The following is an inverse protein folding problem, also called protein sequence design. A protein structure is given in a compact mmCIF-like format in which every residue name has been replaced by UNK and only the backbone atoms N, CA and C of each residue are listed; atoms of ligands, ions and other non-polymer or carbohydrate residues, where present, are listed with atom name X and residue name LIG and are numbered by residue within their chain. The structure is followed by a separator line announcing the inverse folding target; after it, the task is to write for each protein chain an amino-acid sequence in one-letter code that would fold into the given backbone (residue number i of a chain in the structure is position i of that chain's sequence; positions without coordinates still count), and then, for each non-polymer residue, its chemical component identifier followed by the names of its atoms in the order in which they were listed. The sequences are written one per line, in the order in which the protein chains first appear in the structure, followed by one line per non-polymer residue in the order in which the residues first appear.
data_IF_605963917892
#
_entry.id   IF_605963917892
#
_cell.length_a   1.000
_cell.length_b   1.000
_cell.length_c   1.000
_cell.angle_alpha   90.00
_cell.angle_beta   90.00
_cell.angle_gamma   90.00
#
_symmetry.space_group_name_H-M   'P 1'
#
loop_
_entity.id
_entity.type
_entity.pdbx_description
1 polymer ?
#
# COMPACT_ATOMS: atom_id res chain seq x y z
N UNK A 1 -19.87 -6.85 -9.77
CA UNK A 1 -19.57 -8.14 -9.43
C UNK A 1 -17.77 -7.99 -9.12
N UNK A 2 -17.40 -7.90 -8.22
CA UNK A 2 -16.01 -8.13 -7.64
C UNK A 2 -15.19 -8.97 -8.20
N UNK A 3 -14.41 -8.95 -9.05
CA UNK A 3 -13.71 -10.39 -9.76
C UNK A 3 -12.14 -9.26 -10.18
N UNK A 4 -11.40 -9.69 -9.50
CA UNK A 4 -10.19 -9.32 -9.65
C UNK A 4 -9.10 -7.99 -8.62
N UNK A 5 -9.36 -8.17 -7.38
CA UNK A 5 -8.62 -7.93 -6.37
C UNK A 5 -7.15 -8.44 -6.30
N UNK A 6 -7.77 -9.78 -6.55
CA UNK A 6 -6.15 -10.88 -5.88
C UNK A 6 -5.26 -11.20 -7.01
N UNK A 7 -4.66 -10.53 -7.65
CA UNK A 7 -3.25 -10.99 -8.90
C UNK A 7 -2.08 -9.58 -8.47
N UNK A 8 -1.89 -9.00 -7.33
CA UNK A 8 -1.33 -8.52 -6.52
C UNK A 8 0.18 -9.48 -6.54
N UNK A 9 0.95 -9.31 -7.36
CA UNK A 9 2.39 -10.40 -7.68
C UNK A 9 2.95 -11.20 -6.26
N UNK A 10 2.20 -12.17 -5.61
CA UNK A 10 2.05 -13.18 -3.97
C UNK A 10 3.68 -12.87 -3.70
N UNK A 11 4.37 -11.72 -3.98
CA UNK A 11 5.65 -11.23 -3.13
C UNK A 11 5.34 -9.95 -2.57
N UNK A 12 4.69 -9.54 -3.63
CA UNK A 12 4.37 -7.80 -3.08
C UNK A 12 3.56 -7.48 -1.86
N UNK A 13 2.73 -8.34 -1.67
CA UNK A 13 1.85 -8.55 -0.27
C UNK A 13 1.88 -8.94 1.42
N UNK A 14 3.28 -9.67 0.86
CA UNK A 14 4.22 -10.02 1.73
C UNK A 14 5.21 -9.22 2.42
N UNK A 15 5.82 -8.27 1.27
CA UNK A 15 6.78 -7.37 1.63
C UNK A 15 6.13 -5.92 2.42
N UNK A 16 4.93 -5.57 2.92
CA UNK A 16 4.54 -4.75 3.88
C UNK A 16 4.10 -5.16 5.23
N UNK A 17 4.90 -6.77 5.54
CA UNK A 17 5.40 -7.18 6.47
C UNK A 17 6.37 -7.17 6.88
N UNK A 18 7.43 -5.94 7.23
CA UNK A 18 8.60 -6.27 7.49
C UNK A 18 8.44 -6.92 9.40
N UNK A 19 8.61 -7.61 10.04
CA UNK A 19 8.93 -8.22 11.06
C UNK A 19 10.10 -7.97 11.68
N UNK A 20 10.95 -7.17 11.66
CA UNK A 20 12.00 -7.50 12.53
C UNK A 20 12.49 -5.39 13.14
N UNK A 21 11.88 -5.52 14.28
CA UNK A 21 12.23 -4.33 15.08
C UNK A 21 13.82 -4.39 15.15
N UNK A 22 14.34 -3.53 15.01
CA UNK A 22 15.79 -3.23 15.02
C UNK A 22 16.32 -3.51 16.41
N UNK A 23 15.22 -2.49 17.32
CA UNK A 23 15.44 -2.70 18.93
C UNK A 23 15.46 -4.21 19.47
N UNK A 24 15.27 -5.57 18.77
CA UNK A 24 14.86 -6.42 19.61
C UNK A 24 15.95 -7.49 19.01
N UNK A 25 16.58 -7.63 17.50
CA UNK A 25 17.07 -8.20 16.74
C UNK A 25 18.33 -7.54 16.47
N UNK A 26 18.98 -6.63 17.07
CA UNK A 26 20.28 -7.07 16.31
C UNK A 26 21.13 -7.50 17.04
N UNK A 27 21.77 -8.28 15.69
CA UNK A 27 22.67 -9.62 16.21
C UNK A 27 23.86 -9.21 16.84
N UNK A 28 23.41 -8.91 18.40
CA UNK A 28 24.43 -9.37 19.02
C UNK A 28 24.81 -10.34 19.12
N UNK A 29 25.46 -11.32 18.45
CA UNK A 29 26.15 -12.35 18.56
C UNK A 29 27.51 -11.97 19.81
N UNK A 30 27.03 -11.98 20.53
CA UNK A 30 27.34 -11.71 22.05
C UNK A 30 27.77 -13.15 22.24
N UNK A 31 28.71 -14.00 21.62
CA UNK A 31 29.86 -14.89 22.59
C UNK A 31 30.23 -14.03 23.79
N UNK A 32 29.06 -14.82 25.20
CA UNK A 32 29.38 -14.31 26.17
C UNK A 32 30.36 -13.29 27.12
N UNK A 33 30.09 -11.85 26.52
CA UNK A 33 30.49 -11.10 27.64
C UNK A 33 29.69 -10.21 27.94
N UNK A 34 28.93 -10.21 28.67
CA UNK A 34 27.83 -9.18 30.05
C UNK A 34 28.98 -8.04 29.66
N UNK A 35 28.10 -7.01 29.61
CA UNK A 35 29.00 -5.48 29.42
C UNK A 35 28.57 -5.67 30.95
N UNK A 36 29.48 -5.80 32.46
CA UNK A 36 29.42 -5.67 33.27
C UNK A 36 30.37 -4.12 33.36
N UNK A 37 29.79 -3.07 33.20
CA UNK A 37 29.57 -1.74 33.14
C UNK A 37 29.75 -1.52 34.62
N UNK A 38 30.31 -2.12 35.81
CA UNK A 38 30.44 -3.09 36.81
C UNK A 38 31.98 -2.59 37.67
N UNK A 39 32.82 -1.42 37.89
CA UNK A 39 33.17 -1.28 38.54
C UNK A 39 34.29 -1.55 39.24
N UNK A 40 35.04 -2.32 38.58
CA UNK A 40 36.25 -2.72 38.73
C UNK A 40 37.35 -2.03 38.69
N UNK A 41 38.45 -1.45 39.20
CA UNK A 41 39.47 -0.80 38.80
C UNK A 41 40.85 -1.58 38.35
N UNK A 42 40.72 -2.29 37.17
CA UNK A 42 41.21 -2.86 36.49
C UNK A 42 43.09 -1.58 36.86
N UNK A 43 44.11 -1.77 37.03
CA UNK A 43 45.28 -1.12 37.16
C UNK A 43 45.29 -1.06 35.53
N UNK A 44 45.74 0.21 34.80
CA UNK A 44 46.49 0.41 33.66
C UNK A 44 47.34 -0.15 33.51
N UNK A 45 47.62 -1.15 32.02
CA UNK A 45 48.56 -1.77 31.60
C UNK A 45 47.56 -3.06 31.02
N UNK A 46 48.27 -4.39 30.90
CA UNK A 46 47.53 -5.51 30.27
C UNK A 46 47.14 -6.41 31.41
N UNK A 47 45.83 -7.24 31.40
CA UNK A 47 45.35 -8.38 32.37
C UNK A 47 45.14 -9.46 31.79
N UNK A 48 46.01 -10.38 32.26
CA UNK A 48 45.60 -11.72 31.27
C UNK A 48 45.09 -12.81 31.97
N UNK A 49 44.32 -13.16 31.33
CA UNK A 49 43.21 -14.34 31.76
C UNK A 49 42.86 -15.44 31.10
N UNK A 50 42.86 -16.50 32.12
CA UNK A 50 42.47 -17.94 30.85
C UNK A 50 41.05 -18.55 31.12
N UNK A 51 40.61 -18.83 30.06
CA UNK A 51 39.17 -19.68 30.09
C UNK A 51 39.12 -20.76 31.61
N UNK A 52 37.83 -20.94 31.67
CA UNK A 52 37.64 -21.96 32.59
C UNK A 52 37.84 -23.40 32.14
N UNK A 53 38.41 -23.67 31.41
CA UNK A 53 38.73 -25.04 30.66
C UNK A 53 40.72 -25.28 29.93
N UNK A 54 40.82 -23.82 30.76
CA UNK A 54 42.28 -23.69 30.16
C UNK A 54 42.48 -23.18 28.36
N UNK A 55 41.78 -23.37 27.72
CA UNK A 55 42.00 -23.37 26.34
C UNK A 55 42.14 -22.26 25.62
N UNK A 56 41.43 -21.13 25.83
CA UNK A 56 41.88 -19.69 25.79
C UNK A 56 42.52 -18.82 26.98
N UNK A 57 43.82 -17.87 26.06
CA UNK A 57 44.20 -17.07 26.86
C UNK A 57 43.72 -15.50 26.26
N UNK A 58 43.75 -14.25 27.36
CA UNK A 58 42.84 -13.33 27.04
C UNK A 58 43.65 -12.71 27.58
N UNK A 59 44.01 -11.44 26.72
CA UNK A 59 44.73 -10.53 27.09
C UNK A 59 44.17 -8.79 26.69
N UNK A 60 43.92 -8.62 27.62
CA UNK A 60 43.16 -7.16 28.02
C UNK A 60 43.88 -5.98 28.87
N UNK A 61 43.81 -5.05 27.48
CA UNK A 61 44.61 -3.92 28.02
C UNK A 61 43.93 -2.32 28.35
N UNK A 62 44.03 -2.11 29.64
CA UNK A 62 43.18 -0.86 30.78
C UNK A 62 44.29 0.45 30.42
N UNK A 63 43.50 1.42 30.58
CA UNK A 63 43.74 2.90 30.60
C UNK A 63 42.80 3.66 31.48
N UNK A 64 42.67 4.24 32.91
CA UNK A 64 41.83 4.58 33.55
C UNK A 64 40.92 3.88 33.43
N UNK A 65 41.11 2.37 33.94
CA UNK A 65 39.66 1.54 34.73
C UNK A 65 38.81 0.97 33.53
N UNK A 66 38.94 1.72 31.96
CA UNK A 66 38.83 1.47 31.17
C UNK A 66 39.83 0.54 30.16
N UNK A 67 38.51 -0.30 28.87
CA UNK A 67 39.43 -1.02 27.47
C UNK A 67 39.93 -0.06 27.17
N UNK A 68 41.11 0.13 26.62
CA UNK A 68 41.87 1.21 25.65
C UNK A 68 43.13 0.57 25.27
N UNK A 69 43.84 1.03 24.25
CA UNK A 69 45.19 0.50 23.93
C UNK A 69 45.37 1.89 22.37
N UNK A 70 46.39 2.18 22.77
CA UNK A 70 47.05 3.16 21.65
C UNK A 70 47.65 2.38 20.59
N UNK A 71 46.96 2.57 19.66
CA UNK A 71 47.41 2.06 18.11
C UNK A 71 47.78 0.02 18.37
N UNK A 72 47.23 -0.30 18.72
CA UNK A 72 47.20 -1.97 18.95
C UNK A 72 46.00 -2.48 19.78
N UNK A 73 45.76 -3.85 19.11
CA UNK A 73 44.06 -4.21 19.85
C UNK A 73 44.16 -4.11 21.48
N UNK A 74 43.45 -3.68 22.10
CA UNK A 74 42.79 -3.57 23.83
C UNK A 74 42.39 -5.00 24.49
N UNK A 75 41.56 -5.66 23.56
CA UNK A 75 41.44 -7.07 23.90
C UNK A 75 42.04 -8.15 22.68
N UNK A 76 42.48 -9.11 22.90
CA UNK A 76 43.25 -10.12 22.64
C UNK A 76 42.91 -11.58 22.98
N UNK A 77 41.81 -12.70 22.11
CA UNK A 77 41.91 -13.81 22.90
C UNK A 77 42.77 -15.10 22.27
N UNK A 78 43.43 -16.03 22.56
CA UNK A 78 44.32 -16.83 21.62
C UNK A 78 44.19 -18.11 22.44
N UNK A 79 43.72 -19.32 21.40
CA UNK A 79 43.60 -20.64 21.46
C UNK A 79 44.89 -21.10 22.49
N UNK A 80 44.79 -22.58 22.32
CA UNK A 80 45.87 -23.32 23.12
C UNK A 80 47.56 -23.14 22.71
N UNK A 81 46.73 -23.36 21.06
CA UNK A 81 48.47 -22.87 20.34
C UNK A 81 48.99 -21.45 20.64
N UNK A 82 48.54 -20.75 21.07
CA UNK A 82 48.96 -19.10 21.01
C UNK A 82 48.56 -18.44 19.99
N UNK A 83 47.62 -18.71 19.17
CA UNK A 83 47.13 -18.30 17.74
C UNK A 83 45.92 -17.31 18.19
N UNK A 84 46.28 -16.05 17.23
CA UNK A 84 45.14 -15.42 17.65
C UNK A 84 43.68 -15.64 17.05
N UNK A 85 42.63 -15.91 18.16
CA UNK A 85 41.70 -16.25 17.18
C UNK A 85 40.59 -15.21 17.11
N UNK A 86 41.16 -14.34 18.33
CA UNK A 86 39.94 -12.95 18.23
C UNK A 86 40.16 -11.61 18.75
N UNK A 87 40.04 -10.61 18.05
CA UNK A 87 40.38 -9.45 18.53
C UNK A 87 39.84 -8.00 18.16
N UNK A 88 39.75 -7.28 19.08
CA UNK A 88 39.20 -6.01 19.23
C UNK A 88 39.73 -4.64 20.07
N UNK A 89 39.19 -3.60 19.12
CA UNK A 89 40.19 -2.40 19.56
C UNK A 89 39.28 -1.44 20.48
N UNK A 90 39.79 -0.51 21.22
CA UNK A 90 38.95 0.02 22.08
C UNK A 90 39.87 1.68 22.31
N UNK A 91 38.82 2.64 22.56
CA UNK A 91 39.05 3.72 22.58
C UNK A 91 37.96 4.65 23.85
N UNK A 92 38.69 4.56 24.88
CA UNK A 92 37.74 4.84 26.12
C UNK A 92 37.03 4.34 26.45
N UNK A 93 37.10 2.64 26.60
CA UNK A 93 36.15 1.79 26.96
C UNK A 93 35.10 1.52 25.59
N UNK A 94 35.22 2.16 24.33
CA UNK A 94 34.10 1.50 23.69
C UNK A 94 34.79 1.33 22.32
N UNK A 95 34.22 0.13 21.71
CA UNK A 95 34.86 -0.22 19.95
C UNK A 95 34.81 0.68 19.26
N UNK A 96 36.39 1.18 18.60
CA UNK A 96 36.52 2.17 17.85
C UNK A 96 37.89 1.73 17.22
N UNK A 97 38.17 1.78 15.88
CA UNK A 97 39.32 1.83 15.61
C UNK A 97 39.39 3.30 14.58
N UNK A 98 40.66 4.02 14.29
CA UNK A 98 40.76 4.98 13.20
C UNK A 98 41.15 4.35 11.60
N UNK A 99 40.90 5.20 10.54
CA UNK A 99 41.48 5.13 9.47
C UNK A 99 40.55 4.17 8.56
N UNK A 100 39.13 3.61 8.98
CA UNK A 100 38.35 2.74 8.31
C UNK A 100 38.82 1.52 8.25
N UNK A 101 39.77 1.36 9.77
CA UNK A 101 39.84 -0.09 10.04
C UNK A 101 39.01 -1.44 10.85
N UNK A 102 38.78 -2.12 10.67
CA UNK A 102 37.97 -3.17 11.23
C UNK A 102 38.34 -2.95 13.15
N UNK A 103 37.64 -2.85 13.41
CA UNK A 103 37.23 -2.25 15.76
C UNK A 103 37.31 -4.00 16.43
N UNK A 104 36.85 -4.35 15.41
CA UNK A 104 36.28 -6.91 15.72
C UNK A 104 37.16 -6.86 14.37
N UNK A 105 37.62 -8.04 14.65
CA UNK A 105 38.33 -8.83 13.90
C UNK A 105 38.35 -10.46 14.33
N UNK A 106 37.16 -11.16 14.02
CA UNK A 106 37.05 -12.86 14.61
C UNK A 106 37.66 -14.00 13.52
N UNK A 107 38.65 -14.61 13.86
CA UNK A 107 39.55 -15.84 13.05
C UNK A 107 39.27 -17.41 13.19
N UNK A 108 37.89 -17.29 14.36
CA UNK A 108 38.00 -18.85 14.71
C UNK A 108 37.31 -19.51 13.90
N UNK A 109 36.34 -18.98 12.80
CA UNK A 109 35.71 -19.47 12.21
C UNK A 109 36.61 -19.39 10.99
N UNK A 110 36.59 -20.46 9.58
CA UNK A 110 36.87 -20.22 8.06
C UNK A 110 36.77 -18.97 7.52
N UNK A 111 35.83 -18.14 7.70
CA UNK A 111 35.78 -17.19 7.28
C UNK A 111 36.30 -16.00 8.29
N UNK A 112 37.30 -14.80 8.18
CA UNK A 112 37.49 -13.93 8.93
C UNK A 112 36.53 -12.87 9.10
N UNK A 113 35.49 -12.79 9.96
CA UNK A 113 34.55 -11.97 10.55
C UNK A 113 34.99 -10.04 10.75
N UNK A 114 34.50 -9.50 10.37
CA UNK A 114 35.08 -8.21 10.87
C UNK A 114 33.82 -7.35 11.29
N UNK A 115 34.09 -6.69 11.86
CA UNK A 115 32.87 -5.23 12.56
C UNK A 115 33.57 -3.66 12.69
N UNK A 116 32.75 -3.11 12.00
CA UNK A 116 33.64 -1.79 12.09
C UNK A 116 32.85 -0.91 12.84
N UNK A 117 33.59 -0.18 13.94
CA UNK A 117 32.89 0.46 15.00
C UNK A 117 33.49 2.11 15.06
N UNK A 118 32.66 3.41 15.23
CA UNK A 118 32.71 4.22 16.10
C UNK A 118 32.37 4.81 17.18
N UNK A 119 33.22 5.08 17.86
CA UNK A 119 32.32 5.90 19.39
C UNK A 119 31.54 4.57 19.98
N UNK A 120 31.62 3.59 20.07
CA UNK A 120 31.02 2.24 20.48
C UNK A 120 29.61 1.79 19.74
N UNK A 121 29.29 2.35 18.55
CA UNK A 121 28.11 2.75 17.98
C UNK A 121 28.76 1.68 16.16
N UNK A 122 28.22 0.50 15.29
CA UNK A 122 28.71 0.43 14.35
C UNK A 122 28.55 1.43 13.20
N UNK A 123 29.49 1.72 12.52
CA UNK A 123 29.84 2.59 11.89
C UNK A 123 30.60 2.20 10.60
N UNK A 124 30.66 2.57 9.45
CA UNK A 124 31.48 2.25 8.13
C UNK A 124 31.27 3.18 7.20
N UNK A 125 32.73 4.41 6.98
CA UNK A 125 32.39 5.11 5.55
C UNK A 125 32.73 4.09 4.16
N UNK A 126 32.04 4.22 3.24
CA UNK A 126 32.30 3.55 2.13
C UNK A 126 32.02 1.60 2.07
N UNK A 127 31.49 1.19 2.76
CA UNK A 127 31.47 -0.39 2.86
C UNK A 127 30.57 -0.51 3.86
N UNK A 128 30.36 -2.11 3.88
CA UNK A 128 29.38 -2.38 5.18
C UNK A 128 30.39 -2.46 6.36
N UNK A 129 29.20 -2.30 7.50
CA UNK A 129 30.29 -2.06 8.52
C UNK A 129 30.42 -3.36 9.34
N UNK A 130 29.44 -4.32 9.14
CA UNK A 130 29.32 -5.58 9.67
C UNK A 130 28.88 -6.72 8.16
N UNK A 131 29.43 -8.25 7.88
CA UNK A 131 28.57 -9.12 7.31
C UNK A 131 27.98 -9.97 7.96
N UNK A 132 26.91 -10.91 7.84
CA UNK A 132 26.42 -12.28 8.45
C UNK A 132 26.49 -13.06 7.67
N UNK A 133 26.81 -14.22 7.15
CA UNK A 133 26.80 -14.93 6.08
C UNK A 133 27.12 -13.90 5.00
N UNK A 134 26.53 -14.24 3.49
CA UNK A 134 26.70 -13.84 2.63
C UNK A 134 26.03 -11.98 2.63
N UNK A 135 24.88 -11.52 3.89
CA UNK A 135 24.11 -10.50 3.92
C UNK A 135 25.16 -9.51 4.22
N UNK A 136 25.38 -8.15 4.20
CA UNK A 136 25.93 -6.92 4.23
C UNK A 136 24.78 -5.98 4.74
N UNK A 137 25.64 -5.17 5.47
CA UNK A 137 25.12 -4.62 6.52
C UNK A 137 25.71 -2.58 6.95
N UNK A 138 25.35 -2.23 6.31
CA UNK A 138 25.83 -0.64 6.65
C UNK A 138 25.06 0.26 7.61
N UNK A 139 25.85 0.54 8.41
CA UNK A 139 25.99 1.65 9.58
C UNK A 139 25.76 2.78 9.20
N UNK A 140 25.32 4.28 9.91
CA UNK A 140 25.56 5.35 10.44
C UNK A 140 25.54 5.91 11.32
N UNK A 141 26.40 6.10 12.50
CA UNK A 141 26.00 6.58 13.78
C UNK A 141 25.32 5.49 14.90
N UNK A 142 24.94 4.11 14.56
CA UNK A 142 24.80 3.11 14.91
C UNK A 142 23.40 2.98 14.44
N UNK A 143 22.70 3.48 13.13
CA UNK A 143 21.37 3.45 12.71
C UNK A 143 21.76 2.44 11.07
N UNK A 144 21.04 1.27 11.08
CA UNK A 144 21.27 0.35 10.04
C UNK A 144 20.31 1.65 8.52
N UNK A 145 21.46 1.90 7.96
CA UNK A 145 20.81 2.81 6.20
C UNK A 145 20.63 2.27 5.07
N UNK A 146 21.66 0.83 4.91
CA UNK A 146 21.10 0.01 3.75
C UNK A 146 21.75 -1.38 3.97
N UNK A 147 20.89 -2.27 3.56
CA UNK A 147 21.10 -3.95 3.67
C UNK A 147 21.65 -4.39 2.02
N UNK A 148 22.29 -5.44 2.25
CA UNK A 148 22.52 -6.22 0.83
C UNK A 148 22.32 -7.85 1.33
N UNK A 149 21.03 -8.53 0.73
CA UNK A 149 20.77 -10.21 1.02
C UNK A 149 21.67 -10.81 0.14
N UNK A 150 21.72 -11.72 0.50
CA UNK A 150 22.53 -13.33 -0.06
C UNK A 150 21.89 -13.42 -1.49
N UNK A 151 20.55 -13.06 -1.46
CA UNK A 151 19.81 -12.93 -2.97
C UNK A 151 20.16 -12.22 -3.95
N UNK A 152 20.66 -10.97 -3.33
CA UNK A 152 21.00 -10.01 -3.70
C UNK A 152 20.35 -8.71 -4.03
N UNK A 153 19.10 -8.71 -3.27
CA UNK A 153 18.37 -7.61 -2.91
C UNK A 153 19.06 -6.50 -2.50
N UNK A 154 18.76 -4.86 -2.52
CA UNK A 154 19.33 -4.00 -1.74
C UNK A 154 18.32 -3.41 -1.15
N UNK A 155 18.06 -2.95 -0.03
CA UNK A 155 17.54 -1.90 0.99
C UNK A 155 17.69 -0.84 1.20
N UNK A 156 17.56 0.51 1.20
CA UNK A 156 18.08 1.46 2.13
C UNK A 156 16.66 1.86 2.84
N UNK A 157 17.08 2.00 3.82
CA UNK A 157 16.00 2.04 5.26
C UNK A 157 16.98 3.32 6.19
N UNK A 158 15.82 4.30 6.67
CA UNK A 158 15.52 5.27 7.86
C UNK A 158 14.82 5.20 8.69
N UNK A 159 15.13 5.05 9.75
CA UNK A 159 14.28 4.65 11.35
C UNK A 159 13.78 3.32 11.43
N UNK A 160 14.44 2.47 11.05
CA UNK A 160 13.93 1.06 10.46
C UNK A 160 12.76 1.32 9.54
N UNK A 161 12.31 1.81 8.93
CA UNK A 161 11.49 1.56 7.94
C UNK A 161 12.30 1.97 6.32
N UNK A 162 11.50 1.25 4.98
CA UNK A 162 12.40 1.25 4.01
C UNK A 162 12.20 3.07 3.86
N UNK A 163 13.23 3.48 3.21
CA UNK A 163 12.98 5.44 2.97
C UNK A 163 14.57 5.39 2.21
N UNK A 164 13.73 6.08 0.96
CA UNK A 164 15.34 6.70 0.03
C UNK A 164 14.93 8.09 -0.42
N UNK A 165 15.23 9.12 -0.48
CA UNK A 165 14.44 10.29 -1.48
C UNK A 165 15.48 10.49 -2.54
N UNK A 166 16.23 10.28 -3.03
CA UNK A 166 16.91 9.80 -4.11
C UNK A 166 16.50 8.92 -5.06
N UNK A 167 16.31 8.12 -4.76
CA UNK A 167 16.27 6.53 -5.29
C UNK A 167 15.34 5.13 -4.73
N UNK A 168 15.68 4.34 -5.31
CA UNK A 168 14.22 3.38 -5.24
C UNK A 168 15.31 2.36 -3.40
N UNK A 169 14.18 2.30 -2.82
CA UNK A 169 14.81 2.31 -1.22
C UNK A 169 14.41 0.43 -1.19
N UNK A 170 13.39 -0.13 -1.89
CA UNK A 170 14.06 -1.47 -2.22
C UNK A 170 14.56 -1.80 -3.91
N UNK A 171 15.71 -2.20 -4.20
CA UNK A 171 15.93 -2.86 -5.14
C UNK A 171 16.03 -4.50 -5.29
N UNK A 172 15.03 -5.57 -5.83
CA UNK A 172 14.68 -6.77 -5.60
C UNK A 172 15.86 -7.29 -6.61
N UNK A 173 16.68 -8.61 -6.33
CA UNK A 173 17.16 -8.82 -7.49
C UNK A 173 17.29 -9.33 -8.97
N UNK A 174 15.67 -9.60 -8.83
CA UNK A 174 14.84 -9.94 -10.12
C UNK A 174 14.64 -8.93 -11.13
N UNK A 175 14.95 -8.10 -10.44
CA UNK A 175 15.16 -6.37 -11.03
C UNK A 175 13.86 -5.22 -10.83
N UNK A 176 13.34 -5.79 -9.51
CA UNK A 176 11.99 -4.94 -9.21
C UNK A 176 12.63 -3.93 -8.42
N UNK A 177 12.36 -2.57 -8.91
CA UNK A 177 12.24 -1.29 -7.82
C UNK A 177 11.05 -0.94 -7.51
N UNK A 178 11.40 -0.11 -6.06
CA UNK A 178 10.18 0.80 -4.60
C UNK A 178 10.79 1.37 -4.78
N UNK A 179 9.91 2.51 -4.62
CA UNK A 179 10.64 4.07 -3.88
C UNK A 179 9.87 3.90 -2.55
N UNK A 180 10.18 4.48 -1.33
CA UNK A 180 9.71 4.47 -0.47
C UNK A 180 10.12 5.82 0.37
N UNK A 181 9.16 6.70 0.69
CA UNK A 181 9.12 7.68 1.72
C UNK A 181 8.53 7.35 3.20
N UNK A 182 9.29 6.91 4.75
CA UNK A 182 8.89 6.76 5.67
C UNK A 182 8.42 5.58 5.81
N UNK A 183 8.30 4.52 4.99
CA UNK A 183 7.97 3.25 4.93
C UNK A 183 6.69 3.13 3.91
N UNK A 184 6.54 4.34 3.46
CA UNK A 184 4.84 4.32 2.56
C UNK A 184 5.42 4.51 0.51
N UNK A 185 4.93 3.28 -0.04
CA UNK A 185 5.76 3.78 -1.42
C UNK A 185 4.92 4.88 -1.78
N UNK A 186 6.03 5.55 -2.13
CA UNK A 186 5.82 7.57 -2.50
C UNK A 186 7.00 7.51 -3.85
N UNK A 187 6.50 8.32 -4.68
CA UNK A 187 6.85 9.13 -5.93
C UNK A 187 6.59 10.22 -6.93
N UNK A 188 6.91 11.31 -6.68
CA UNK A 188 6.41 12.51 -7.64
C UNK A 188 6.49 12.56 -8.89
N UNK A 189 7.84 11.78 -9.39
CA UNK A 189 8.13 12.47 -10.94
C UNK A 189 8.10 11.04 -12.18
N UNK A 190 7.44 9.70 -11.19
CA UNK A 190 7.45 8.42 -11.74
C UNK A 190 6.77 7.52 -10.99
N UNK A 191 6.69 6.21 -11.49
CA UNK A 191 6.15 5.24 -10.95
C UNK A 191 6.97 4.65 -9.35
N UNK A 192 6.29 4.67 -8.36
CA UNK A 192 6.93 4.09 -7.05
C UNK A 192 6.94 2.44 -6.97
N UNK A 193 6.94 1.95 -7.84
CA UNK A 193 6.16 0.15 -8.20
C UNK A 193 6.97 0.53 -9.96
N UNK A 194 8.59 -0.31 -10.01
CA UNK A 194 8.52 -0.49 -11.40
C UNK A 194 9.21 -1.84 -11.75
N UNK A 195 8.43 -3.13 -11.83
CA UNK A 195 8.43 -4.58 -11.65
C UNK A 195 9.07 -5.02 -13.02
N UNK A 196 9.86 -5.59 -13.00
CA UNK A 196 10.99 -6.84 -13.81
C UNK A 196 9.85 -7.39 -15.15
N UNK A 197 8.79 -7.44 -14.69
CA UNK A 197 7.85 -8.24 -15.49
C UNK A 197 6.99 -6.62 -16.55
N UNK A 198 7.49 -5.74 -16.50
CA UNK A 198 7.13 -4.32 -17.28
C UNK A 198 5.54 -3.87 -16.39
N UNK A 199 5.24 -3.99 -14.96
CA UNK A 199 4.56 -3.24 -14.17
C UNK A 199 4.75 -1.99 -13.91
N UNK A 200 4.51 -1.03 -13.78
CA UNK A 200 4.31 -0.11 -13.35
C UNK A 200 3.11 0.89 -12.69
N UNK A 201 3.32 0.96 -11.20
CA UNK A 201 2.29 1.46 -10.49
C UNK A 201 3.02 3.07 -10.27
N UNK A 202 2.10 4.07 -9.03
CA UNK A 202 2.04 5.22 -9.33
C UNK A 202 1.46 5.64 -7.86
N UNK A 203 2.68 6.05 -6.68
CA UNK A 203 1.76 6.07 -5.23
C UNK A 203 2.53 7.22 -4.48
N UNK A 204 1.44 7.91 -3.72
CA UNK A 204 1.59 9.07 -3.01
C UNK A 204 1.33 8.85 -1.73
N UNK A 205 2.43 8.91 -1.10
CA UNK A 205 2.19 8.70 0.17
C UNK A 205 1.20 7.09 1.09
N UNK A 206 1.51 5.81 -0.08
CA UNK A 206 1.02 4.87 0.28
C UNK A 206 -0.25 4.48 -0.88
N UNK A 207 -0.96 5.32 -1.57
CA UNK A 207 -2.20 5.41 -2.55
C UNK A 207 -1.76 5.61 -3.76
N UNK A 208 -2.43 5.03 -4.26
CA UNK A 208 -2.44 4.89 -5.86
C UNK A 208 -2.72 6.15 -6.06
N UNK A 209 -2.36 7.08 -7.13
CA UNK A 209 -2.38 8.39 -7.16
C UNK A 209 -1.74 8.61 -8.84
N UNK A 210 -2.19 9.23 -9.61
CA UNK A 210 -1.78 10.14 -10.54
C UNK A 210 -2.20 10.92 -11.37
N UNK A 211 -2.36 12.14 -12.05
CA UNK A 211 -3.16 13.11 -12.22
C UNK A 211 -3.21 13.17 -13.92
N UNK A 212 -1.78 12.81 -14.63
CA UNK A 212 -2.16 12.86 -15.81
C UNK A 212 -1.70 11.10 -17.09
N UNK A 213 -2.16 10.51 -15.99
CA UNK A 213 -1.99 9.01 -16.30
C UNK A 213 -2.73 8.08 -15.74
N UNK A 214 -2.95 7.04 -15.60
CA UNK A 214 -3.15 5.63 -14.98
C UNK A 214 -2.13 5.54 -13.72
N UNK A 215 -2.72 5.31 -12.87
CA UNK A 215 -1.94 5.15 -11.57
C UNK A 215 -1.68 3.71 -11.76
N UNK A 216 -1.79 2.86 -12.43
CA UNK A 216 -1.34 1.59 -12.91
C UNK A 216 -1.87 1.04 -14.08
N UNK A 217 -0.20 0.59 -15.14
CA UNK A 217 -0.01 0.01 -15.62
C UNK A 217 0.46 -1.39 -15.77
N UNK A 218 0.13 -2.00 -16.61
CA UNK A 218 0.66 -3.90 -16.24
C UNK A 218 1.36 -4.28 -18.00
N UNK A 219 1.57 -4.72 -17.40
CA UNK A 219 2.55 -5.89 -18.76
C UNK A 219 1.50 -6.28 -19.89
N UNK A 220 0.44 -7.05 -19.43
CA UNK A 220 -0.81 -7.42 -19.92
C UNK A 220 -1.52 -6.05 -20.97
N UNK A 221 -1.30 -4.87 -20.60
CA UNK A 221 -1.70 -3.69 -21.40
C UNK A 221 -3.05 -2.88 -20.31
N UNK A 222 -3.56 -3.37 -19.30
CA UNK A 222 -4.27 -3.51 -18.69
C UNK A 222 -3.97 -2.01 -17.99
N UNK A 223 -4.88 -0.76 -17.50
CA UNK A 223 -4.49 0.25 -17.18
C UNK A 223 -5.75 0.68 -16.34
N UNK A 224 -5.38 1.19 -15.29
CA UNK A 224 -5.91 1.98 -14.25
C UNK A 224 -5.68 3.36 -13.81
N UNK A 225 -6.46 4.19 -13.42
CA UNK A 225 -6.56 5.81 -12.87
C UNK A 225 -6.89 5.77 -11.67
N UNK A 226 -6.37 6.31 -10.74
CA UNK A 226 -6.67 6.71 -9.48
C UNK A 226 -6.37 7.88 -9.45
N UNK A 227 -6.90 8.36 -8.05
CA UNK A 227 -6.44 9.77 -7.31
C UNK A 227 -7.13 9.56 -5.75
N UNK A 228 -6.07 9.69 -5.14
CA UNK A 228 -5.83 9.35 -3.63
C UNK A 228 -6.75 8.18 -3.50
N UNK A 229 -5.95 7.01 -4.19
CA UNK A 229 -6.49 5.96 -4.05
C UNK A 229 -8.16 5.39 -4.32
N UNK A 230 -8.73 6.07 -4.89
CA UNK A 230 -9.53 6.15 -5.55
C UNK A 230 -10.02 5.98 -6.94
N UNK A 231 -10.78 5.00 -7.33
CA UNK A 231 -10.51 4.56 -8.87
C UNK A 231 -11.09 5.59 -9.63
N UNK A 232 -10.31 6.57 -10.66
CA UNK A 232 -11.71 7.97 -10.75
C UNK A 232 -10.80 8.35 -12.09
N UNK A 233 -11.79 8.43 -13.14
CA UNK A 233 -11.23 9.19 -14.51
C UNK A 233 -12.54 10.30 -14.72
N UNK A 234 -12.48 11.13 -15.19
CA UNK A 234 -13.19 12.46 -15.59
C UNK A 234 -13.61 12.22 -17.15
N UNK A 235 -12.33 11.90 -18.39
CA UNK A 235 -12.75 12.39 -19.62
C UNK A 235 -11.93 10.87 -19.87
N UNK A 236 -12.92 9.77 -19.80
CA UNK A 236 -12.56 8.39 -20.28
C UNK A 236 -13.13 7.19 -19.35
N UNK A 237 -12.77 5.84 -19.68
CA UNK A 237 -12.84 4.85 -18.70
C UNK A 237 -11.81 4.90 -17.55
N UNK A 238 -12.15 4.94 -16.09
CA UNK A 238 -10.99 4.64 -15.39
C UNK A 238 -10.43 3.30 -15.05
N UNK A 239 -10.95 2.42 -15.94
CA UNK A 239 -9.96 1.41 -16.11
C UNK A 239 -10.63 0.77 -17.17
N UNK A 240 -9.27 0.15 -17.94
CA UNK A 240 -8.98 -0.41 -19.63
C UNK A 240 -8.40 -1.78 -19.36
N UNK A 241 -9.23 -2.57 -19.73
CA UNK A 241 -9.17 -4.03 -19.46
C UNK A 241 -7.86 -4.52 -20.79
N UNK A 242 -6.73 -5.29 -20.88
CA UNK A 242 -6.39 -5.97 -21.91
C UNK A 242 -7.54 -6.82 -22.75
N UNK A 243 -8.58 -7.74 -22.45
CA UNK A 243 -9.55 -7.79 -22.88
C UNK A 243 -9.95 -7.06 -23.97
N UNK A 244 -10.02 -5.48 -23.90
CA UNK A 244 -10.74 -4.14 -24.40
C UNK A 244 -12.22 -4.03 -23.65
N UNK A 245 -12.39 -4.53 -22.44
CA UNK A 245 -13.53 -4.62 -21.15
C UNK A 245 -12.93 -2.56 -20.58
N UNK A 246 -14.21 -2.04 -20.88
CA UNK A 246 -13.57 -0.73 -20.63
C UNK A 246 -14.82 -0.47 -18.88
N UNK A 247 -14.56 0.24 -17.83
CA UNK A 247 -15.48 0.76 -16.52
C UNK A 247 -14.43 2.18 -16.40
N UNK A 248 -15.80 3.04 -16.12
CA UNK A 248 -15.95 4.11 -15.69
C UNK A 248 -16.30 4.34 -14.37
N UNK A 249 -15.35 5.12 -13.61
CA UNK A 249 -15.25 5.31 -12.31
C UNK A 249 -14.46 7.11 -12.10
N UNK A 250 -16.04 7.32 -10.87
CA UNK A 250 -15.53 8.45 -10.64
C UNK A 250 -15.60 8.37 -8.81
N UNK A 251 -14.58 8.84 -8.63
CA UNK A 251 -14.15 8.75 -6.98
C UNK A 251 -15.19 7.57 -5.93
N UNK A 252 -14.32 6.57 -6.97
CA UNK A 252 -15.06 5.41 -6.30
C UNK A 252 -16.04 4.72 -6.34
N UNK A 253 -16.56 5.29 -7.30
CA UNK A 253 -18.04 4.94 -8.08
C UNK A 253 -18.26 4.56 -9.27
N UNK A 254 -18.96 2.97 -9.39
CA UNK A 254 -18.53 3.28 -11.05
C UNK A 254 -19.63 3.94 -11.39
N UNK A 255 -19.75 4.95 -12.37
CA UNK A 255 -20.89 5.95 -12.91
C UNK A 255 -20.79 6.30 -14.56
N UNK A 256 -20.99 7.03 -15.25
CA UNK A 256 -21.07 7.44 -16.34
C UNK A 256 -22.00 8.63 -16.74
N UNK A 257 -21.49 9.87 -16.97
CA UNK A 257 -22.91 10.63 -17.33
C UNK A 257 -23.03 10.54 -18.66
N UNK A 258 -24.21 11.26 -19.68
CA UNK A 258 -24.70 11.36 -20.92
C UNK A 258 -25.52 10.05 -21.32
N UNK A 259 -26.14 9.08 -20.38
CA UNK A 259 -26.90 7.96 -20.92
C UNK A 259 -25.55 7.01 -21.86
N UNK A 260 -24.39 6.69 -21.41
CA UNK A 260 -23.55 6.10 -21.46
C UNK A 260 -23.28 5.00 -20.55
N UNK A 261 -23.19 3.48 -21.45
CA UNK A 261 -22.80 2.85 -20.28
C UNK A 261 -21.76 3.01 -19.38
N UNK A 262 -21.59 3.07 -17.96
CA UNK A 262 -20.63 2.93 -17.21
C UNK A 262 -19.48 1.29 -17.22
N UNK A 263 -19.85 0.49 -18.06
CA UNK A 263 -19.11 -0.89 -18.50
C UNK A 263 -19.38 -1.17 -19.87
N UNK A 264 -18.78 -1.10 -20.32
CA UNK A 264 -18.89 -1.64 -21.92
C UNK A 264 -17.67 -2.97 -22.07
N UNK A 265 -18.15 -4.48 -22.38
CA UNK A 265 -17.57 -5.20 -22.42
C UNK A 265 -17.13 -5.75 -24.18
N UNK A 266 -16.44 -6.11 -24.45
CA UNK A 266 -16.13 -6.70 -26.41
C UNK A 266 -17.29 -7.64 -26.84
N UNK A 267 -17.68 -8.27 -25.98
CA UNK A 267 -18.91 -9.32 -26.49
C UNK A 267 -20.12 -8.25 -26.60
N UNK A 268 -20.39 -7.46 -26.48
CA UNK A 268 -21.23 -6.18 -26.80
C UNK A 268 -21.98 -5.94 -25.31
N UNK A 269 -22.11 -6.88 -24.38
CA UNK A 269 -22.21 -6.62 -23.00
C UNK A 269 -22.29 -5.06 -22.79
N UNK A 270 -23.19 -4.06 -21.73
CA UNK A 270 -22.90 -3.15 -21.40
C UNK A 270 -23.89 -2.47 -20.02
N UNK A 271 -23.32 -2.20 -19.13
CA UNK A 271 -24.10 -1.53 -18.10
C UNK A 271 -24.21 -0.34 -17.76
N UNK A 272 -25.28 0.40 -17.60
CA UNK A 272 -25.17 1.59 -16.75
C UNK A 272 -25.60 1.61 -16.04
N UNK A 273 -24.42 2.59 -14.75
CA UNK A 273 -24.32 2.78 -13.32
C UNK A 273 -24.48 4.28 -13.31
N UNK A 274 -24.98 5.04 -12.16
CA UNK A 274 -24.89 6.13 -11.72
C UNK A 274 -24.51 6.08 -9.75
N UNK A 275 -23.58 6.49 -9.85
CA UNK A 275 -23.00 6.89 -8.78
C UNK A 275 -23.07 5.64 -7.58
N UNK A 276 -21.86 4.49 -8.26
CA UNK A 276 -22.50 3.04 -8.09
C UNK A 276 -23.36 2.12 -7.66
N UNK A 277 -24.60 2.85 -8.10
CA UNK A 277 -26.18 2.01 -8.33
C UNK A 277 -26.44 1.25 -9.56
N UNK A 278 -26.69 0.58 -9.99
CA UNK A 278 -27.09 -0.06 -11.23
C UNK A 278 -28.55 0.69 -11.80
N UNK A 279 -28.44 1.46 -12.97
CA UNK A 279 -29.62 2.59 -12.77
C UNK A 279 -29.41 3.09 -14.22
N UNK A 280 -30.30 3.08 -14.89
CA UNK A 280 -30.70 3.77 -16.13
C UNK A 280 -32.30 4.19 -16.12
N UNK A 281 -32.68 5.66 -16.33
CA UNK A 281 -33.64 6.45 -16.84
C UNK A 281 -34.56 6.30 -18.35
N UNK A 282 -33.50 6.65 -18.79
CA UNK A 282 -33.76 6.35 -20.56
C UNK A 282 -34.42 5.05 -21.42
N UNK A 283 -33.42 3.79 -20.67
CA UNK A 283 -33.79 2.38 -21.17
C UNK A 283 -33.42 1.66 -20.34
N UNK A 284 -32.92 0.41 -20.82
CA UNK A 284 -32.60 -0.85 -19.64
C UNK A 284 -31.28 -0.32 -19.09
N UNK A 285 -30.86 -0.67 -18.57
CA UNK A 285 -29.74 -0.29 -17.18
C UNK A 285 -28.48 -1.56 -17.66
N UNK A 286 -28.83 -2.92 -17.98
CA UNK A 286 -28.02 -4.19 -18.62
C UNK A 286 -28.35 -4.46 -19.98
N UNK A 287 -28.08 -4.71 -21.19
CA UNK A 287 -28.22 -4.85 -21.77
C UNK A 287 -27.02 -6.40 -21.74
N UNK A 288 -27.13 -7.64 -21.97
CA UNK A 288 -26.47 -9.13 -22.06
C UNK A 288 -26.00 -9.02 -23.69
N UNK A 289 -24.95 -9.81 -23.91
CA UNK A 289 -23.89 -10.19 -25.14
C UNK A 289 -25.48 -11.05 -25.27
N UNK A 290 -25.88 -11.66 -24.92
CA UNK A 290 -27.00 -12.80 -26.07
C UNK A 290 -28.52 -11.94 -26.67
N UNK A 291 -28.11 -10.50 -25.91
CA UNK A 291 -29.57 -9.68 -26.11
C UNK A 291 -30.39 -9.00 -25.30
N UNK A 292 -30.62 -10.24 -24.22
CA UNK A 292 -31.31 -10.15 -23.28
C UNK A 292 -31.48 -8.49 -22.65
N UNK A 293 -32.18 -7.97 -22.28
CA UNK A 293 -32.37 -6.54 -21.67
C UNK A 293 -33.28 -6.38 -20.81
N UNK A 294 -32.29 -5.50 -19.44
CA UNK A 294 -32.75 -5.35 -18.07
C UNK A 294 -33.18 -4.13 -17.94
N UNK A 295 -33.96 -3.26 -16.75
CA UNK A 295 -34.76 -2.19 -16.44
C UNK A 295 -33.81 -2.45 -15.13
N UNK A 296 -33.00 -1.49 -14.68
CA UNK A 296 -32.82 -1.68 -13.30
C UNK A 296 -33.18 0.20 -12.90
N UNK A 297 -33.69 0.51 -11.39
CA UNK A 297 -33.82 1.35 -10.51
C UNK A 297 -33.17 1.35 -8.89
N UNK A 298 -31.75 1.68 -8.87
CA UNK A 298 -31.54 1.75 -7.47
C UNK A 298 -31.15 0.39 -7.07
N UNK A 299 -30.21 -0.51 -7.75
CA UNK A 299 -29.93 -2.16 -7.72
C UNK A 299 -31.01 -2.83 -7.37
N UNK A 300 -32.38 -2.55 -7.81
CA UNK A 300 -33.61 -3.33 -8.00
C UNK A 300 -33.78 -3.17 -9.31
N UNK A 301 -34.27 -4.33 -9.88
CA UNK A 301 -34.95 -4.86 -11.35
C UNK A 301 -36.55 -4.26 -10.83
N UNK A 302 -36.68 -3.15 -12.07
CA UNK A 302 -38.04 -2.36 -11.85
C UNK A 302 -38.16 -1.83 -12.84
N UNK A 303 -39.08 -1.63 -13.41
CA UNK A 303 -39.87 -0.65 -14.71
C UNK A 303 -41.40 -0.68 -14.58
N UNK A 304 -41.36 0.99 -14.67
CA UNK A 304 -42.97 1.06 -14.63
C UNK A 304 -43.82 1.09 -15.86
N UNK A 305 -42.89 1.19 -16.81
CA UNK A 305 -43.36 1.37 -18.07
C UNK A 305 -43.35 0.02 -18.96
N UNK A 306 -43.57 -1.18 -18.84
CA UNK A 306 -43.23 -2.15 -19.48
C UNK A 306 -42.67 -3.47 -18.35
N UNK A 307 -42.04 -4.19 -19.11
CA UNK A 307 -41.90 -5.66 -18.62
C UNK A 307 -40.28 -5.06 -18.29
N UNK A 308 -39.77 -5.73 -16.80
CA UNK A 308 -38.47 -5.51 -16.46
C UNK A 308 -37.37 -5.94 -16.94
N UNK A 309 -37.58 -6.82 -17.60
CA UNK A 309 -36.84 -7.97 -18.31
C UNK A 309 -37.60 -8.48 -19.50
N UNK A 310 -36.60 -7.87 -20.67
CA UNK A 310 -37.25 -8.80 -22.09
C UNK A 310 -35.45 -9.26 -22.49
N UNK A 311 -36.07 -10.91 -23.17
CA UNK A 311 -35.28 -11.57 -23.43
C UNK A 311 -35.26 -12.06 -25.07
N UNK A 312 -34.06 -12.68 -25.52
CA UNK A 312 -33.89 -12.38 -26.93
C UNK A 312 -35.45 -13.62 -27.77
N UNK A 313 -35.43 -14.54 -27.07
CA UNK A 313 -36.73 -15.50 -27.49
C UNK A 313 -38.08 -14.77 -27.57
N UNK A 314 -38.26 -13.36 -27.06
CA UNK A 314 -39.53 -13.08 -27.04
C UNK A 314 -40.20 -12.61 -25.64
N UNK A 315 -39.91 -13.32 -24.71
CA UNK A 315 -40.11 -13.74 -23.10
C UNK A 315 -40.05 -12.66 -22.35
N UNK A 316 -41.17 -12.01 -21.55
CA UNK A 316 -41.32 -11.25 -21.21
C UNK A 316 -41.47 -10.99 -18.87
N UNK A 317 -40.43 -10.03 -18.72
CA UNK A 317 -40.81 -10.52 -16.80
C UNK A 317 -41.34 -9.32 -16.46
N UNK A 318 -41.89 -8.53 -15.64
CA UNK A 318 -42.69 -7.92 -15.00
C UNK A 318 -42.08 -7.97 -13.78
N UNK A 319 -41.50 -6.86 -12.79
CA UNK A 319 -40.77 -6.67 -11.44
C UNK A 319 -40.96 -5.34 -11.51
N UNK A 320 -41.50 -4.81 -9.77
CA UNK A 320 -41.51 -3.54 -9.38
C UNK A 320 -40.21 -4.14 -7.62
N UNK A 321 -39.76 -3.08 -7.72
CA UNK A 321 -38.92 -3.03 -6.48
C UNK A 321 -38.17 -4.71 -6.51
N UNK A 322 -37.46 -4.98 -7.40
CA UNK A 322 -37.41 -6.60 -7.70
C UNK A 322 -38.07 -7.41 -7.00
N UNK A 323 -39.38 -7.39 -7.11
CA UNK A 323 -40.43 -8.20 -6.94
C UNK A 323 -41.25 -8.63 -8.23
N UNK A 324 -40.88 -10.00 -8.58
CA UNK A 324 -41.61 -10.67 -9.57
C UNK A 324 -43.08 -10.60 -9.38
N UNK A 325 -44.24 -9.65 -10.41
CA UNK A 325 -45.55 -10.32 -10.50
C UNK A 325 -46.05 -10.44 -11.67
N UNK A 326 -47.41 -10.98 -12.07
CA UNK A 326 -48.11 -11.10 -13.19
C UNK A 326 -48.21 -10.05 -13.72
N UNK A 327 -48.40 -9.68 -14.86
CA UNK A 327 -48.64 -8.93 -16.01
C UNK A 327 -50.06 -8.26 -15.51
N UNK A 328 -51.11 -8.78 -15.04
CA UNK A 328 -52.38 -8.53 -15.30
C UNK A 328 -52.45 -7.99 -13.58
N UNK A 329 -51.50 -8.23 -12.97
CA UNK A 329 -50.61 -7.70 -11.37
C UNK A 329 -50.68 -6.49 -11.72
N UNK A 330 -49.53 -6.53 -12.26
CA UNK A 330 -48.74 -5.24 -12.76
C UNK A 330 -49.49 -4.24 -13.59
N UNK A 331 -50.54 -4.29 -14.80
CA UNK A 331 -51.52 -3.43 -15.29
C UNK A 331 -52.34 -3.02 -14.44
N UNK A 332 -53.02 -3.77 -13.04
CA UNK A 332 -53.78 -3.11 -11.92
C UNK A 332 -52.65 -2.41 -10.90
N UNK A 333 -52.16 -2.54 -10.67
CA UNK A 333 -50.94 -1.63 -9.96
C UNK A 333 -50.76 -0.57 -10.50
N UNK A 334 -50.78 -0.30 -12.12
CA UNK A 334 -50.12 0.84 -12.64
C UNK A 334 -51.48 1.68 -12.74
N UNK A 335 -52.65 1.09 -13.03
CA UNK A 335 -53.61 2.00 -13.54
C UNK A 335 -54.18 2.55 -12.10
N UNK A 336 -54.04 1.68 -11.03
CA UNK A 336 -54.61 2.22 -9.28
C UNK A 336 -53.50 3.69 -9.15
N UNK A 337 -52.16 3.51 -9.50
CA UNK A 337 -51.12 4.60 -9.17
C UNK A 337 -51.21 5.77 -10.41
N UNK A 338 -51.82 5.75 -11.68
CA UNK A 338 -52.39 6.65 -12.13
C UNK A 338 -53.45 7.26 -11.97
N UNK A 339 -54.28 6.49 -11.28
CA UNK A 339 -55.81 6.98 -10.28
C UNK A 339 -55.49 7.89 -8.99
N UNK A 340 -54.65 7.55 -8.51
CA UNK A 340 -54.01 8.09 -7.45
C UNK A 340 -53.49 9.45 -7.87
N UNK A 341 -52.71 9.14 -8.94
CA UNK A 341 -51.93 10.45 -9.48
C UNK A 341 -52.52 11.85 -9.55
N UNK A 342 -53.71 11.57 -10.42
CA UNK A 342 -55.02 12.41 -11.04
C UNK A 342 -55.80 12.78 -9.50
N UNK A 343 -56.31 11.87 -9.30
CA UNK A 343 -56.76 12.45 -7.78
C UNK A 343 -56.05 13.24 -6.93
N UNK A 344 -54.31 13.15 -6.74
CA UNK A 344 -54.05 14.40 -6.63
C UNK A 344 -53.50 15.75 -6.98
N UNK A 345 -53.90 15.23 -8.16
CA UNK A 345 -53.80 17.03 -9.40
C UNK A 345 -54.79 17.77 -9.03
N UNK A 346 -55.77 17.04 -9.17
CA UNK A 346 -57.08 17.65 -8.86
C UNK A 346 -57.86 17.62 -7.31
N UNK A 347 -57.05 17.32 -6.22
CA UNK A 347 -57.21 18.17 -4.98
C UNK A 347 -56.53 19.34 -5.02
N UNK A 348 -54.70 18.99 -5.36
CA UNK A 348 -53.80 20.51 -5.32
C UNK A 348 -54.35 21.25 -6.12
N UNK A 349 -55.31 21.24 -7.44
CA UNK A 349 -56.24 22.13 -8.45
C UNK A 349 -57.14 22.90 -7.81
N UNK A 350 -57.68 22.19 -7.09
CA UNK A 350 -58.69 22.55 -5.95
C UNK A 350 -58.58 23.81 -5.02
N UNK A 351 -57.56 23.54 -4.38
CA UNK A 351 -56.85 24.01 -3.39
C UNK A 351 -56.08 25.21 -3.49
N UNK A 352 -55.60 25.55 -5.15
CA UNK A 352 -55.00 26.62 -5.65
C UNK A 352 -56.28 27.11 -6.29
N UNK A 353 -57.15 26.72 -6.65
CA UNK A 353 -58.25 27.48 -6.68
C UNK A 353 -59.58 28.14 -5.73
N UNK A 354 -59.49 27.77 -4.64
CA UNK A 354 -60.06 28.10 -3.44
C UNK A 354 -59.05 29.04 -3.17
N UNK A 355 -57.66 29.22 -3.15
CA UNK A 355 -57.02 30.16 -2.64
C UNK A 355 -57.07 31.22 -3.15
N UNK A 356 -56.80 31.19 -4.78
CA UNK A 356 -57.36 32.38 -5.35
C UNK A 356 -58.41 33.22 -5.36
N UNK A 357 -59.70 32.03 -5.17
CA UNK A 357 -60.77 32.80 -4.58
C UNK A 357 -61.14 33.56 -3.57
N UNK A 358 -60.52 33.18 -2.15
CA UNK A 358 -60.37 33.95 -1.27
C UNK A 358 -59.74 35.09 -1.35
N UNK A 359 -58.68 35.30 -2.15
CA UNK A 359 -57.73 36.70 -2.37
C UNK A 359 -58.39 37.39 -3.15
N UNK A 360 -59.56 37.38 -4.31
CA UNK A 360 -60.17 37.48 -5.15
C UNK A 360 -61.43 38.20 -4.39
N UNK A 361 -61.88 37.24 -3.17
CA UNK A 361 -62.86 38.04 -2.48
C UNK A 361 -62.34 38.84 -1.62
N UNK A 362 -61.19 38.35 -0.84
CA UNK A 362 -60.52 39.83 0.33
C UNK A 362 -60.53 41.25 -0.76
N UNK A 363 -59.55 41.04 -1.89
CA UNK A 363 -59.52 42.34 -2.99
C UNK A 363 -61.00 43.15 -3.34
N UNK A 364 -61.60 42.49 -3.01
CA UNK A 364 -63.54 43.22 -3.28
C UNK A 364 -63.85 43.34 -2.26
N UNK A 365 -63.79 43.12 -1.02
CA UNK A 365 -63.82 43.80 0.23
C UNK A 365 -63.13 44.96 0.11
N UNK A 366 -62.10 45.20 -0.06
CA UNK A 366 -61.45 46.45 0.73
C UNK A 366 -61.55 47.48 -0.68
N UNK A 367 -62.04 46.99 -1.88
CA UNK A 367 -62.51 48.11 -3.06
C UNK A 367 -63.95 48.58 -2.63
N UNK A 368 -64.63 48.39 -1.40
CA UNK A 368 -65.73 48.75 -1.33
C UNK A 368 -65.80 49.23 -0.31
N UNK A 369 -64.73 49.69 0.70
CA UNK A 369 -64.43 50.46 2.06
C UNK A 369 -63.80 51.72 1.24
N UNK A 370 -63.95 52.36 0.16
CA UNK A 370 -63.31 53.54 -0.15
C UNK A 370 -64.69 54.10 -0.36
#
# INVERSE_FOLDING_TARGET
MNKNENNESTRATEFNRWPFRAEENSPTYTNGTRESNSSKNYPDGVTIEKSRDGKTTYEIWHKNGLRHRDNAPAYIAKNEAGEVTFQSWYQHGKKHRDNNLPAVEDFAQQEVWQEYYQHGKYHRVGGPATSIGKNQYWYLEGEMVKMITDDGDTYYIENGVHHNEVGPAAICANGDKHWFIHGKKHRTDGPASECANGDKHWFIHGKKHRLDGPASEWADGTKQWFIDGLCHREDGPAIEYHDGTKEWWLNGKCHRDNDLPAVEEPNGQKEWWVNGELHRESGPAVICANGQKQWWKNDQIHREDGPAIERPDGTKEWRLHGKIISEEKFNKVMQEKQRKQVAKEINSLREKSTSTQSKAQEFKKNKTSI
#
